data_IF_821743776174
#
_entry.id   IF_821743776174
#
_cell.length_a   1.000
_cell.length_b   1.000
_cell.length_c   1.000
_cell.angle_alpha   90.00
_cell.angle_beta   90.00
_cell.angle_gamma   90.00
#
_symmetry.space_group_name_H-M   'P 1'
#
loop_
_entity.id
_entity.type
_entity.pdbx_description
1 polymer ?
#
# COMPACT_ATOMS: atom_id res chain seq x y z
N UNK A 1 15.12 51.22 7.37
CA UNK A 1 14.47 49.57 7.76
C UNK A 1 14.93 48.94 8.63
N UNK A 2 13.93 48.09 9.62
CA UNK A 2 14.31 47.82 10.55
C UNK A 2 14.30 45.69 9.96
N UNK A 3 15.34 45.65 9.54
CA UNK A 3 15.36 44.15 10.11
C UNK A 3 14.92 43.04 11.08
N UNK A 4 13.52 43.28 11.39
CA UNK A 4 13.06 42.54 12.16
C UNK A 4 13.79 41.00 11.97
N UNK A 5 14.97 40.62 12.68
CA UNK A 5 15.32 39.11 12.45
C UNK A 5 13.97 38.30 13.36
N UNK A 6 13.33 37.52 12.66
CA UNK A 6 12.20 36.65 12.28
C UNK A 6 13.07 35.73 14.01
N UNK A 7 12.42 35.91 14.79
CA UNK A 7 12.81 34.77 16.46
C UNK A 7 12.60 33.31 15.94
N UNK A 8 13.06 32.44 16.84
CA UNK A 8 13.08 30.87 16.43
C UNK A 8 11.96 30.49 15.95
N UNK A 9 11.03 30.69 16.22
CA UNK A 9 9.75 30.52 16.65
C UNK A 9 9.09 30.89 14.98
N UNK A 10 9.06 31.68 14.99
CA UNK A 10 9.32 32.40 13.71
C UNK A 10 9.52 31.62 12.30
N UNK A 11 10.93 31.63 12.48
CA UNK A 11 11.64 30.59 11.34
C UNK A 11 11.16 29.19 11.57
N UNK A 12 10.59 28.40 12.71
CA UNK A 12 10.45 27.37 12.54
C UNK A 12 9.07 27.10 11.91
N UNK A 13 7.58 27.97 12.40
CA UNK A 13 6.82 28.32 11.49
C UNK A 13 6.85 28.11 10.04
N UNK A 14 7.56 29.28 9.32
CA UNK A 14 7.89 29.35 8.05
C UNK A 14 8.79 28.21 7.43
N UNK A 15 9.26 27.26 7.63
CA UNK A 15 9.72 26.14 7.47
C UNK A 15 8.59 25.24 7.25
N UNK A 16 8.21 25.07 8.27
CA UNK A 16 7.39 23.84 8.60
C UNK A 16 6.12 24.35 7.46
N UNK A 17 5.37 25.28 7.43
CA UNK A 17 4.44 25.98 6.46
C UNK A 17 5.16 25.32 4.96
N UNK A 18 6.33 25.75 4.95
CA UNK A 18 6.59 25.64 3.58
C UNK A 18 6.95 23.51 2.77
N UNK A 19 7.33 23.22 4.39
CA UNK A 19 7.26 21.44 4.18
C UNK A 19 6.21 21.00 3.88
N UNK A 20 4.97 21.59 4.62
CA UNK A 20 3.41 20.92 4.18
C UNK A 20 3.23 21.64 3.04
N UNK A 21 3.35 22.55 2.40
CA UNK A 21 2.56 23.12 1.34
C UNK A 21 4.08 22.17 -0.06
N UNK A 22 5.10 22.07 -0.13
CA UNK A 22 5.53 21.28 -0.79
C UNK A 22 5.24 19.81 -0.57
N UNK A 23 4.87 19.17 0.03
CA UNK A 23 4.76 18.04 0.65
C UNK A 23 3.12 18.02 -0.19
N UNK A 24 2.11 18.52 0.17
CA UNK A 24 0.99 19.12 -0.59
C UNK A 24 0.67 18.76 -2.09
N UNK A 25 1.37 19.89 -2.24
CA UNK A 25 2.07 19.94 -4.23
C UNK A 25 2.59 18.76 -4.32
N UNK A 26 3.44 17.78 -3.73
CA UNK A 26 3.83 16.65 -4.25
C UNK A 26 2.84 15.72 -4.25
N UNK A 27 2.04 15.70 -3.44
CA UNK A 27 0.85 14.92 -3.25
C UNK A 27 -0.16 14.78 -4.42
N UNK A 28 -0.78 16.17 -5.07
CA UNK A 28 -1.36 16.85 -5.92
C UNK A 28 -0.63 16.42 -7.36
N UNK A 29 0.59 16.52 -7.54
CA UNK A 29 1.41 15.78 -8.55
C UNK A 29 0.89 14.53 -8.97
N UNK A 30 1.00 13.82 -7.31
CA UNK A 30 1.23 12.04 -7.81
C UNK A 30 -0.05 12.30 -7.97
N UNK A 31 -1.28 12.55 -7.83
CA UNK A 31 -2.40 12.26 -7.99
C UNK A 31 -2.85 12.32 -9.42
N UNK A 32 -2.19 12.27 -10.48
CA UNK A 32 -2.36 12.84 -11.69
C UNK A 32 -1.35 11.99 -12.50
N UNK A 33 0.08 12.01 -11.84
CA UNK A 33 1.33 11.55 -11.91
C UNK A 33 1.67 10.43 -11.65
N UNK A 34 2.39 9.33 -12.28
CA UNK A 34 2.95 8.04 -11.63
C UNK A 34 4.27 8.56 -11.68
N UNK A 35 4.22 8.04 -9.98
CA UNK A 35 5.61 8.00 -9.31
C UNK A 35 6.62 7.50 -9.95
N UNK A 36 7.81 8.03 -10.38
CA UNK A 36 8.99 7.70 -10.92
C UNK A 36 9.81 6.81 -10.38
N UNK A 37 9.47 7.10 -9.07
CA UNK A 37 10.36 5.83 -7.65
C UNK A 37 9.90 6.04 -6.41
N UNK A 38 9.98 5.47 -5.37
CA UNK A 38 9.50 5.67 -3.83
C UNK A 38 10.98 5.04 -2.78
N UNK A 39 10.32 5.82 -1.60
CA UNK A 39 11.12 5.98 -0.84
C UNK A 39 12.01 4.54 -0.70
N UNK A 40 10.94 3.31 -0.44
CA UNK A 40 11.38 2.05 -0.53
C UNK A 40 12.09 1.56 -1.72
N UNK A 41 11.82 2.19 -2.81
CA UNK A 41 12.61 2.14 -4.26
C UNK A 41 14.28 2.44 -3.95
N UNK A 42 14.06 3.60 -3.70
CA UNK A 42 15.03 4.27 -3.31
C UNK A 42 16.38 3.88 -2.01
N UNK A 43 15.45 2.98 -1.60
CA UNK A 43 16.42 2.19 -0.02
C UNK A 43 16.30 0.64 -0.40
N UNK A 44 16.37 -0.17 -1.44
CA UNK A 44 16.30 -1.42 -1.73
C UNK A 44 17.66 -1.78 -1.91
N UNK A 45 17.99 -2.83 -0.79
CA UNK A 45 19.23 -3.35 -1.23
C UNK A 45 19.61 -4.20 -2.57
N UNK A 46 18.49 -4.32 -3.23
CA UNK A 46 18.35 -4.92 -4.84
C UNK A 46 18.24 -4.40 -6.23
N UNK A 47 18.35 -4.76 -7.20
CA UNK A 47 18.14 -3.94 -8.06
C UNK A 47 16.57 -3.76 -8.49
N UNK A 48 16.04 -2.89 -8.79
CA UNK A 48 14.83 -2.10 -8.63
C UNK A 48 14.14 -2.83 -10.00
N UNK A 49 13.38 -3.27 -10.38
CA UNK A 49 11.77 -3.60 -11.65
C UNK A 49 11.13 -3.40 -10.99
N UNK A 50 9.91 -2.90 -11.54
CA UNK A 50 9.02 -1.94 -11.77
C UNK A 50 8.50 -1.60 -13.16
N UNK A 51 6.87 -1.70 -13.15
CA UNK A 51 6.66 -1.72 -14.87
C UNK A 51 5.23 -1.02 -13.86
N UNK A 52 4.61 -0.12 -14.33
CA UNK A 52 3.62 0.90 -13.88
C UNK A 52 2.59 0.32 -15.03
N UNK A 53 1.03 -0.26 -14.56
CA UNK A 53 -0.18 -0.38 -15.29
C UNK A 53 -1.03 0.52 -14.51
N UNK A 54 -2.37 0.90 -15.63
CA UNK A 54 -2.86 1.53 -14.85
C UNK A 54 -3.96 0.47 -14.84
N UNK A 55 -4.66 1.44 -13.46
CA UNK A 55 -6.21 0.11 -12.81
C UNK A 55 -6.96 -0.08 -13.37
N UNK A 56 -7.22 0.87 -14.74
CA UNK A 56 -8.55 0.42 -15.77
C UNK A 56 -7.83 -0.99 -16.41
N UNK A 57 -7.05 -0.99 -16.49
CA UNK A 57 -5.98 -2.16 -17.34
C UNK A 57 -6.02 -3.39 -17.08
N UNK A 58 -6.65 -3.45 -15.70
CA UNK A 58 -6.22 -4.33 -14.97
C UNK A 58 -7.49 -5.59 -14.67
N UNK A 59 -7.68 -6.67 -14.74
CA UNK A 59 -9.28 -7.12 -14.21
C UNK A 59 -9.10 -7.22 -13.29
N UNK A 60 -10.55 -6.51 -12.55
CA UNK A 60 -10.97 -6.59 -11.04
C UNK A 60 -10.69 -7.30 -9.87
N UNK A 61 -10.48 -8.74 -10.22
CA UNK A 61 -9.63 -9.68 -9.77
C UNK A 61 -8.26 -9.43 -8.73
N UNK A 62 -7.72 -8.36 -9.77
CA UNK A 62 -6.26 -8.50 -8.80
C UNK A 62 -6.20 -7.18 -7.98
N UNK A 63 -6.69 -6.32 -8.01
CA UNK A 63 -6.78 -5.41 -6.77
C UNK A 63 -7.81 -6.06 -5.95
N UNK A 64 -9.09 -7.04 -6.13
CA UNK A 64 -9.59 -6.96 -5.33
C UNK A 64 -8.81 -8.60 -4.30
N UNK A 65 -8.02 -8.98 -4.78
CA UNK A 65 -7.01 -10.13 -4.47
C UNK A 65 -6.15 -9.41 -2.92
N UNK A 66 -5.65 -8.42 -3.50
CA UNK A 66 -4.90 -7.52 -2.82
C UNK A 66 -5.51 -6.84 -1.34
N UNK A 67 -6.72 -6.68 -1.61
CA UNK A 67 -7.85 -6.08 -0.67
C UNK A 67 -8.35 -7.11 0.02
N UNK A 68 -8.88 -8.15 -0.19
CA UNK A 68 -9.00 -8.96 0.05
C UNK A 68 -7.96 -9.50 1.09
N UNK A 69 -6.73 -9.55 0.60
CA UNK A 69 -5.85 -10.46 1.64
C UNK A 69 -5.27 -9.07 2.74
N UNK A 70 -5.52 -8.10 2.42
CA UNK A 70 -4.43 -7.16 3.55
C UNK A 70 -5.34 -5.81 3.78
N UNK A 71 -6.81 -5.69 3.31
CA UNK A 71 -7.27 -4.38 4.11
C UNK A 71 -9.08 -4.77 3.35
N UNK A 72 -9.92 -5.66 3.99
CA UNK A 72 -11.73 -5.57 3.50
C UNK A 72 -12.08 -5.36 3.39
N UNK A 73 -11.70 -3.89 4.34
CA UNK A 73 -13.03 -2.75 4.78
C UNK A 73 -12.32 -1.35 3.78
N UNK A 74 -11.52 -1.68 2.84
CA UNK A 74 -10.44 -0.44 1.83
C UNK A 74 -11.77 0.69 1.41
N UNK A 75 -12.87 0.16 0.89
CA UNK A 75 -13.79 1.14 0.50
C UNK A 75 -14.10 2.02 1.68
N UNK A 76 -14.67 1.28 2.55
CA UNK A 76 -15.59 2.12 3.69
C UNK A 76 -14.58 2.81 5.07
N UNK A 77 -13.14 2.94 4.87
CA UNK A 77 -12.61 3.72 5.89
C UNK A 77 -11.89 4.68 4.99
N UNK A 78 -11.16 6.15 6.05
CA UNK A 78 -10.65 7.01 5.52
C UNK A 78 -9.31 7.23 5.82
N UNK A 79 -8.18 5.79 5.50
CA UNK A 79 -6.78 5.91 5.30
C UNK A 79 -6.42 5.17 6.56
N UNK A 80 -6.92 5.34 7.73
CA UNK A 80 -6.99 4.33 8.62
C UNK A 80 -8.23 2.97 9.09
N UNK A 81 -8.29 2.26 9.59
CA UNK A 81 -9.16 1.50 10.31
C UNK A 81 -9.12 1.19 11.58
N UNK A 82 -9.72 2.46 12.86
CA UNK A 82 -10.06 1.84 14.08
C UNK A 82 -10.57 0.61 14.39
N UNK A 83 -11.43 0.23 13.74
CA UNK A 83 -12.13 -0.99 13.85
C UNK A 83 -10.94 -2.36 14.26
N UNK A 84 -10.42 -2.31 12.87
CA UNK A 84 -9.16 -3.31 12.75
C UNK A 84 -7.93 -2.94 13.83
N UNK A 85 -7.43 -1.18 14.52
CA UNK A 85 -6.73 -1.43 15.12
C UNK A 85 -7.10 -1.77 16.96
N UNK A 86 -8.56 -1.59 17.32
CA UNK A 86 -9.57 -2.07 18.34
C UNK A 86 -9.61 -3.64 18.53
N UNK A 87 -10.08 -4.14 17.17
CA UNK A 87 -9.81 -5.61 17.18
C UNK A 87 -8.39 -6.16 17.60
N UNK A 88 -7.16 -5.51 17.00
CA UNK A 88 -5.58 -6.13 16.90
C UNK A 88 -4.83 -5.68 18.03
N UNK A 89 -5.51 -4.72 19.38
CA UNK A 89 -5.35 -4.50 20.70
C UNK A 89 -5.97 -5.65 21.35
N UNK A 90 -7.16 -5.72 21.49
CA UNK A 90 -7.92 -6.82 22.25
C UNK A 90 -7.03 -8.37 21.98
N UNK A 91 -6.75 -8.33 20.92
CA UNK A 91 -5.67 -9.92 20.56
C UNK A 91 -4.53 -10.01 20.78
N UNK A 92 -4.09 -8.47 21.37
CA UNK A 92 -2.88 -8.68 21.71
C UNK A 92 -2.43 -8.79 22.99
N UNK A 93 -3.92 -8.03 24.17
CA UNK A 93 -3.84 -8.32 25.09
C UNK A 93 -4.32 -9.44 25.65
N UNK A 94 -4.74 -11.15 24.55
CA UNK A 94 -5.17 -12.23 24.64
C UNK A 94 -3.84 -13.11 24.51
N UNK A 95 -2.99 -12.22 24.16
CA UNK A 95 -1.70 -13.37 23.46
C UNK A 95 -1.37 -13.66 22.60
N UNK A 96 -2.42 -13.09 21.36
CA UNK A 96 -2.13 -13.48 20.07
C UNK A 96 -1.33 -12.90 19.40
N UNK A 97 -0.64 -11.73 19.56
CA UNK A 97 0.57 -10.97 19.08
C UNK A 97 -0.59 -10.08 17.95
N UNK A 98 0.20 -8.72 17.59
CA UNK A 98 -0.79 -7.78 17.06
C UNK A 98 -0.39 -8.27 15.80
N UNK A 99 -1.43 -8.52 14.76
CA UNK A 99 -1.47 -8.92 13.42
C UNK A 99 -2.67 -8.00 12.48
N UNK A 100 -2.31 -7.58 11.69
CA UNK A 100 -3.11 -7.32 10.73
C UNK A 100 -4.20 -6.15 10.57
N UNK A 101 -3.41 -5.04 11.40
CA UNK A 101 -4.25 -3.51 11.30
C UNK A 101 -3.74 -2.71 10.57
N UNK A 102 -2.61 -2.81 9.46
CA UNK A 102 -2.44 -1.76 8.98
C UNK A 102 -3.17 -1.52 7.35
N UNK A 103 -4.03 -0.25 7.09
CA UNK A 103 -4.67 -0.15 5.60
C UNK A 103 -3.78 -0.05 4.59
N UNK A 104 -4.22 -0.39 3.33
CA UNK A 104 -3.95 0.08 1.97
C UNK A 104 -3.30 1.14 1.91
N UNK A 105 -3.90 2.05 2.25
CA UNK A 105 -3.40 3.52 2.39
C UNK A 105 -2.66 4.28 3.30
N UNK A 106 -2.39 3.49 4.03
CA UNK A 106 -1.19 3.42 5.39
C UNK A 106 0.00 2.98 4.35
N UNK A 107 0.23 1.60 4.07
CA UNK A 107 1.02 0.97 3.21
C UNK A 107 1.47 1.38 1.99
N UNK A 108 0.81 2.07 1.26
CA UNK A 108 1.05 3.43 0.08
C UNK A 108 1.94 4.61 0.68
N UNK A 109 1.08 5.01 2.03
CA UNK A 109 1.79 6.01 2.14
C UNK A 109 3.21 5.57 2.65
N UNK A 110 3.38 4.23 3.40
CA UNK A 110 4.85 4.28 4.02
C UNK A 110 5.80 3.67 2.85
N UNK A 111 5.60 3.01 1.75
CA UNK A 111 6.10 2.18 0.42
C UNK A 111 6.53 3.79 -0.17
N UNK A 112 5.51 4.72 -0.32
CA UNK A 112 6.16 5.99 -1.36
C UNK A 112 7.19 7.01 -0.79
N UNK A 113 7.11 7.41 1.15
CA UNK A 113 7.61 8.60 1.74
C UNK A 113 8.41 8.15 2.76
N UNK A 114 8.11 6.77 3.23
CA UNK A 114 9.13 6.75 4.81
C UNK A 114 9.65 5.70 4.45
N UNK A 115 10.53 5.14 5.53
CA UNK A 115 11.17 4.69 5.45
C UNK A 115 10.88 3.07 5.86
N UNK A 116 11.74 1.96 5.23
CA UNK A 116 12.10 0.73 6.20
C UNK A 116 12.36 0.61 8.09
N UNK A 117 11.60 -0.49 8.46
CA UNK A 117 12.40 -0.48 9.88
C UNK A 117 11.07 -0.19 10.78
N UNK A 118 11.20 -0.48 11.77
CA UNK A 118 9.75 -0.53 12.83
C UNK A 118 9.97 0.62 14.01
N UNK A 119 8.93 1.45 14.20
CA UNK A 119 8.92 3.16 15.11
C UNK A 119 7.70 2.93 15.22
N UNK A 120 7.15 3.63 16.40
CA UNK A 120 5.48 4.11 16.35
C UNK A 120 6.17 5.80 15.81
N UNK A 121 7.28 6.85 15.90
CA UNK A 121 7.46 7.87 15.18
C UNK A 121 7.21 7.21 13.92
N UNK A 122 7.10 6.45 13.26
CA UNK A 122 7.17 6.21 11.96
C UNK A 122 5.60 6.07 12.17
N UNK A 123 4.89 4.68 12.63
CA UNK A 123 3.64 4.70 12.84
C UNK A 123 2.62 5.75 12.21
N UNK A 124 3.22 7.14 13.57
CA UNK A 124 2.34 7.61 13.61
C UNK A 124 2.40 8.71 12.35
N UNK A 125 3.43 8.93 12.09
CA UNK A 125 3.52 9.58 10.41
C UNK A 125 2.70 9.03 9.46
N UNK A 126 2.78 7.77 9.24
CA UNK A 126 2.27 7.02 8.36
C UNK A 126 0.49 6.99 8.50
N UNK A 127 0.44 6.78 9.76
CA UNK A 127 -1.65 6.87 9.64
C UNK A 127 -1.44 8.75 8.93
N UNK A 128 -1.02 9.37 9.52
CA UNK A 128 -1.11 11.14 9.27
C UNK A 128 -1.30 11.34 7.69
N UNK A 129 0.04 10.94 6.91
CA UNK A 129 -0.04 10.69 5.58
C UNK A 129 -1.07 9.89 4.97
N UNK A 130 -1.56 8.85 5.70
CA UNK A 130 -3.05 7.87 5.02
C UNK A 130 -4.17 8.78 5.28
N UNK A 131 -4.43 9.48 5.76
CA UNK A 131 -5.48 10.81 5.96
C UNK A 131 -5.03 11.71 4.80
N UNK A 132 -4.43 11.71 4.57
CA UNK A 132 -3.24 12.85 3.63
C UNK A 132 -3.39 12.38 2.26
N UNK A 133 -3.67 11.03 2.13
CA UNK A 133 -3.79 10.54 0.78
C UNK A 133 -5.19 10.43 0.48
N UNK A 134 -5.62 9.81 1.36
CA UNK A 134 -7.71 10.27 1.04
C UNK A 134 -7.72 11.24 0.67
N UNK A 135 -7.40 12.22 1.95
CA UNK A 135 -8.25 13.76 1.21
C UNK A 135 -8.02 14.17 -0.62
N UNK A 136 -6.36 13.79 -0.43
CA UNK A 136 -6.41 14.18 -1.99
C UNK A 136 -6.43 13.90 -3.27
N UNK A 137 -6.05 12.48 -2.78
CA UNK A 137 -6.58 11.11 -4.02
C UNK A 137 -7.73 10.57 -4.17
N UNK A 138 -8.68 9.90 -3.44
CA UNK A 138 -9.36 8.85 -3.50
C UNK A 138 -9.29 7.76 -3.43
N UNK A 139 -9.88 6.60 -3.24
CA UNK A 139 -9.98 5.27 -3.34
C UNK A 139 -9.14 4.18 -4.63
N UNK A 140 -9.98 5.18 -5.42
CA UNK A 140 -9.55 4.61 -7.13
C UNK A 140 -7.56 4.62 -6.99
N UNK A 141 -7.03 5.92 -7.10
CA UNK A 141 -5.78 6.42 -7.15
C UNK A 141 -5.00 5.57 -6.20
N UNK A 142 -5.16 5.87 -5.22
CA UNK A 142 -4.99 4.80 -3.86
C UNK A 142 -4.17 3.91 -4.42
N UNK A 143 -5.31 2.95 -4.93
CA UNK A 143 -5.57 1.81 -4.57
C UNK A 143 -4.63 1.26 -5.95
N UNK A 144 -4.73 2.16 -7.21
CA UNK A 144 -3.46 1.94 -8.39
C UNK A 144 -2.01 2.20 -8.23
N UNK A 145 -1.89 3.13 -7.24
CA UNK A 145 -0.76 3.66 -6.64
C UNK A 145 -0.07 2.16 -6.20
N UNK A 146 -0.67 1.81 -5.26
CA UNK A 146 -0.75 0.30 -4.10
C UNK A 146 -0.10 -0.48 -5.32
N UNK A 147 -0.97 -0.70 -5.85
CA UNK A 147 -0.42 -1.79 -6.80
C UNK A 147 0.65 -2.22 -7.69
N UNK A 148 0.84 -0.78 -8.07
CA UNK A 148 2.04 -0.88 -8.76
C UNK A 148 3.58 -0.50 -7.99
N UNK A 149 3.32 -0.01 -6.37
CA UNK A 149 4.18 0.43 -5.78
C UNK A 149 4.40 -0.93 -4.90
N UNK A 150 3.79 -1.86 -4.52
CA UNK A 150 3.85 -2.73 -3.39
C UNK A 150 5.03 -3.68 -3.98
N UNK A 151 6.26 -4.22 -2.75
CA UNK A 151 6.88 -4.98 -2.77
C UNK A 151 6.39 -6.60 -3.35
N UNK A 152 6.85 -7.11 -3.97
CA UNK A 152 6.27 -8.84 -3.97
C UNK A 152 7.72 -9.82 -3.95
N UNK A 153 8.50 -9.35 -4.07
CA UNK A 153 10.12 -10.11 -3.85
C UNK A 153 10.96 -9.33 -4.23
N UNK A 154 12.15 -9.72 -3.53
CA UNK A 154 13.57 -8.87 -3.54
C UNK A 154 13.81 -8.05 -5.11
N UNK A 155 13.46 -6.63 -4.72
CA UNK A 155 13.58 -5.57 -5.40
C UNK A 155 12.08 -5.45 -6.60
N UNK A 156 11.27 -6.27 -6.81
CA UNK A 156 10.14 -6.44 -7.47
C UNK A 156 9.00 -5.94 -7.14
N UNK A 157 8.85 -4.82 -7.43
CA UNK A 157 7.54 -3.71 -7.28
C UNK A 157 6.30 -3.72 -8.13
N UNK A 158 5.75 -4.14 -8.00
CA UNK A 158 4.29 -3.53 -8.75
C UNK A 158 3.70 -5.13 -9.11
N UNK A 159 2.64 -5.31 -9.68
CA UNK A 159 1.69 -6.07 -10.37
C UNK A 159 2.14 -6.59 -11.20
N UNK A 160 2.53 -5.98 -12.38
CA UNK A 160 3.18 -6.30 -13.62
C UNK A 160 4.64 -6.78 -13.61
N UNK A 161 5.25 -6.00 -13.13
CA UNK A 161 6.72 -6.62 -12.52
C UNK A 161 6.87 -8.17 -12.35
N UNK A 162 5.71 -8.14 -11.09
CA UNK A 162 6.07 -9.58 -10.22
C UNK A 162 4.95 -10.53 -11.29
N UNK A 163 4.12 -10.23 -12.01
CA UNK A 163 3.34 -10.95 -12.80
C UNK A 163 4.61 -11.76 -14.00
N UNK A 164 5.32 -10.77 -14.82
CA UNK A 164 6.68 -11.31 -15.57
C UNK A 164 7.63 -12.05 -14.73
N UNK A 165 7.66 -12.05 -13.67
CA UNK A 165 8.86 -12.23 -12.57
C UNK A 165 8.17 -13.90 -12.63
N UNK A 166 7.20 -13.70 -11.97
CA UNK A 166 6.65 -15.35 -10.91
C UNK A 166 5.90 -16.04 -12.32
N UNK A 167 5.01 -15.50 -13.33
CA UNK A 167 4.46 -16.02 -14.36
C UNK A 167 4.66 -16.54 -15.79
N UNK A 168 5.73 -15.49 -15.85
CA UNK A 168 5.82 -14.92 -17.50
C UNK A 168 5.52 -14.31 -18.42
N UNK A 169 4.06 -13.61 -17.73
CA UNK A 169 3.01 -12.71 -18.60
C UNK A 169 2.51 -11.82 -18.00
N UNK A 170 2.20 -10.75 -18.78
CA UNK A 170 1.38 -9.61 -18.47
C UNK A 170 -0.05 -9.85 -16.78
N UNK A 171 0.47 -8.98 -16.13
CA UNK A 171 -0.80 -8.89 -14.79
C UNK A 171 -2.18 -8.88 -15.55
N UNK A 172 -2.42 -7.97 -16.81
CA UNK A 172 -3.99 -8.59 -17.32
C UNK A 172 -4.16 -9.74 -17.54
N UNK A 173 -3.44 -10.64 -17.91
CA UNK A 173 -3.82 -12.23 -17.71
C UNK A 173 -3.79 -12.90 -16.73
N UNK A 174 -3.20 -12.49 -15.59
CA UNK A 174 -3.57 -13.19 -13.87
C UNK A 174 -4.87 -14.01 -13.69
N UNK A 175 -4.81 -15.24 -13.23
CA UNK A 175 -6.33 -15.56 -13.12
C UNK A 175 -6.23 -15.16 -11.71
N UNK A 176 -7.25 -15.63 -10.96
CA UNK A 176 -8.02 -14.80 -9.82
C UNK A 176 -6.65 -15.70 -8.89
N UNK A 177 -6.86 -17.08 -9.57
CA UNK A 177 -5.95 -17.88 -8.28
C UNK A 177 -4.17 -17.67 -7.87
N UNK A 178 -3.87 -16.94 -9.54
CA UNK A 178 -2.41 -16.29 -9.39
C UNK A 178 -2.58 -14.88 -8.87
N UNK A 179 -3.31 -14.13 -8.71
CA UNK A 179 -3.95 -12.93 -8.06
C UNK A 179 -3.36 -13.14 -6.94
N UNK A 180 -4.66 -14.50 -6.03
CA UNK A 180 -4.19 -14.17 -4.56
C UNK A 180 -2.93 -15.13 -4.39
N UNK A 181 -2.37 -15.89 -5.16
CA UNK A 181 -0.88 -15.93 -4.73
C UNK A 181 0.14 -15.06 -4.56
N UNK A 182 -0.08 -13.96 -5.47
CA UNK A 182 0.97 -12.62 -5.25
C UNK A 182 0.43 -11.88 -4.05
N UNK A 183 -0.84 -12.05 -3.91
CA UNK A 183 -1.45 -10.82 -2.58
C UNK A 183 -0.85 -11.77 -1.56
N UNK A 184 -0.57 -13.37 -1.30
CA UNK A 184 0.09 -13.60 0.03
C UNK A 184 1.11 -13.63 0.41
N UNK A 185 2.02 -12.97 -0.81
CA UNK A 185 3.57 -12.68 -0.41
C UNK A 185 3.49 -11.04 0.20
N UNK A 186 3.11 -10.32 -0.25
CA UNK A 186 2.59 -8.82 0.64
C UNK A 186 3.07 -8.74 2.13
N UNK A 187 2.72 -9.61 3.21
CA UNK A 187 3.13 -9.55 4.16
C UNK A 187 4.94 -9.52 4.51
N UNK A 188 5.50 -10.95 3.53
CA UNK A 188 6.79 -11.01 3.53
C UNK A 188 7.45 -11.06 2.25
N UNK A 189 7.51 -10.44 1.57
CA UNK A 189 7.56 -10.66 -0.37
C UNK A 189 8.88 -10.92 0.03
N UNK A 190 10.06 -10.59 0.80
CA UNK A 190 11.41 -10.89 0.51
C UNK A 190 11.79 -12.61 0.89
N UNK A 191 10.73 -13.30 1.50
CA UNK A 191 10.84 -14.69 1.88
C UNK A 191 9.66 -15.60 1.46
N UNK A 192 9.19 -14.93 0.79
CA UNK A 192 7.74 -15.90 0.20
C UNK A 192 7.64 -15.88 -1.73
N UNK A 193 7.93 -16.58 -1.97
CA UNK A 193 7.75 -17.14 -3.22
C UNK A 193 6.45 -18.24 -4.06
N UNK A 194 5.56 -17.38 -4.86
CA UNK A 194 4.46 -17.64 -5.42
C UNK A 194 4.22 -19.21 -6.44
N UNK A 195 5.04 -19.70 -6.47
CA UNK A 195 6.00 -20.89 -7.16
C UNK A 195 6.02 -22.04 -6.04
N UNK A 196 6.40 -21.38 -4.69
CA UNK A 196 7.33 -22.81 -3.55
C UNK A 196 6.18 -22.11 -2.22
N UNK A 197 4.92 -22.93 -2.62
CA UNK A 197 4.15 -22.66 -1.47
C UNK A 197 4.32 -23.62 -0.16
N UNK A 198 4.61 -22.77 0.88
CA UNK A 198 4.42 -23.80 1.82
C UNK A 198 3.00 -24.50 2.37
N UNK A 199 3.22 -25.36 2.68
CA UNK A 199 1.52 -25.73 3.52
C UNK A 199 0.28 -24.41 4.20
N UNK A 200 0.82 -23.55 4.59
CA UNK A 200 0.83 -22.65 5.52
C UNK A 200 0.31 -21.34 4.02
N UNK A 201 1.39 -20.97 3.30
CA UNK A 201 0.91 -20.11 2.24
C UNK A 201 0.06 -20.80 1.47
N UNK A 202 -0.41 -21.89 1.20
CA UNK A 202 -1.14 -22.89 0.43
C UNK A 202 -2.82 -22.84 0.99
N UNK A 203 -2.77 -22.61 2.13
CA UNK A 203 -3.67 -22.75 3.28
C UNK A 203 -4.52 -21.16 3.15
N UNK A 204 -3.57 -19.71 3.11
CA UNK A 204 -3.43 -18.80 2.56
C UNK A 204 -4.15 -18.48 1.50
N UNK A 205 -4.06 -18.68 0.64
CA UNK A 205 -3.63 -18.73 -1.01
C UNK A 205 -5.60 -19.03 -1.22
N UNK A 206 -5.94 -20.09 -0.35
CA UNK A 206 -7.28 -20.74 -0.41
C UNK A 206 -8.29 -19.85 0.33
N UNK A 207 -7.42 -19.08 1.40
CA UNK A 207 -8.64 -18.60 2.25
C UNK A 207 -8.62 -17.02 1.49
N UNK A 208 -7.79 -16.27 0.62
CA UNK A 208 -7.74 -15.28 -0.11
C UNK A 208 -8.71 -15.38 -1.09
N UNK A 209 -9.19 -16.51 -1.65
CA UNK A 209 -9.42 -16.88 -2.67
C UNK A 209 -11.15 -16.89 -2.53
N UNK A 210 -11.11 -17.58 -1.27
CA UNK A 210 -12.79 -17.13 -0.50
C UNK A 210 -13.17 -16.09 0.07
N UNK A 211 -12.31 -15.24 0.84
CA UNK A 211 -12.40 -13.94 0.76
C UNK A 211 -12.67 -13.10 -0.55
N UNK A 212 -12.55 -13.34 -1.75
CA UNK A 212 -12.69 -13.03 -2.67
C UNK A 212 -13.94 -13.09 -3.35
N UNK A 213 -14.58 -14.50 -2.89
CA UNK A 213 -15.90 -14.73 -3.38
C UNK A 213 -16.77 -14.16 -2.64
N UNK A 214 -16.27 -13.95 -1.28
CA UNK A 214 -17.75 -13.51 -0.02
C UNK A 214 -17.92 -11.91 -0.85
N UNK A 215 -16.90 -11.13 -0.99
CA UNK A 215 -16.77 -9.70 -1.25
C UNK A 215 -17.50 -9.44 -2.42
N UNK A 216 -17.37 -10.44 -3.48
CA UNK A 216 -17.52 -10.93 -5.04
C UNK A 216 -17.14 -9.54 -5.96
N UNK A 217 -17.38 -9.79 -7.12
CA UNK A 217 -16.68 -9.14 -8.53
C UNK A 217 -16.74 -7.42 -8.20
N UNK A 218 -17.91 -7.03 -7.44
CA UNK A 218 -18.49 -5.92 -8.03
C UNK A 218 -18.40 -5.16 -6.48
N UNK A 219 -17.41 -5.82 -5.55
CA UNK A 219 -17.22 -5.03 -4.06
C UNK A 219 -16.45 -3.39 -4.33
N UNK A 220 -15.42 -3.55 -5.74
CA UNK A 220 -14.51 -2.45 -5.88
C UNK A 220 -15.40 -1.31 -6.84
N UNK A 221 -16.50 -1.93 -7.27
CA UNK A 221 -17.07 -1.09 -8.25
C UNK A 221 -17.32 0.09 -8.21
N UNK A 222 -17.68 0.97 -6.78
CA UNK A 222 -18.16 1.67 -6.18
C UNK A 222 -16.52 2.63 -6.47
N UNK A 223 -15.52 2.38 -5.88
CA UNK A 223 -14.01 3.12 -6.28
C UNK A 223 -13.64 2.87 -7.14
N UNK A 224 -13.50 1.88 -8.32
CA UNK A 224 -13.16 2.08 -9.89
C UNK A 224 -13.95 2.61 -10.68
N UNK A 225 -15.15 3.02 -10.75
CA UNK A 225 -16.06 3.72 -12.07
C UNK A 225 -15.33 5.25 -11.80
#
# INVERSE_FOLDING_TARGET
MANRKRGFFGWTWYVTWRFLALLTLLLLLLRFVPPPTTSFMLQSDYPVSQHWVSIDELPPHIPLAMVASEDQLFPEHFGVDFSAITKALQQYDDGQGLRGASTITQQTAKNLLLWPGQSFVRKGLEAMLAVGLEAIWGKKRILEVYVNVAEFGKGIYGVEAASQHYFNKPAKYLSSKEAAKLAVLLPSPRNRNPNYLTPYLSQRVVWVERQMKQLGSAYLSPILK
#
